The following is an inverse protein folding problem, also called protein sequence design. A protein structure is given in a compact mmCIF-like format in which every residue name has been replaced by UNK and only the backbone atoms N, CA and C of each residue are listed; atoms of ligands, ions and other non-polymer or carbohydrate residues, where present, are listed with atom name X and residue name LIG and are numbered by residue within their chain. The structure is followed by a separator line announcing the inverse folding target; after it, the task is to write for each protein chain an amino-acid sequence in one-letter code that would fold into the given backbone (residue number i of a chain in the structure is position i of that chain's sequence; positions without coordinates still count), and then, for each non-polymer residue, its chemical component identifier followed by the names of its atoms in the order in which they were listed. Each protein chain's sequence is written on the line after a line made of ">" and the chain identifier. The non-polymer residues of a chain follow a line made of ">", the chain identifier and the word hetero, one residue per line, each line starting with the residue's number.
data_IF_644669320454
#
_entry.id   IF_644669320454
#
_cell.length_a   1.000
_cell.length_b   1.000
_cell.length_c   1.000
_cell.angle_alpha   90.00
_cell.angle_beta   90.00
_cell.angle_gamma   90.00
#
_symmetry.space_group_name_H-M   'P 1'
#
loop_
_entity.id
_entity.type
_entity.pdbx_description
1 polymer ?
#
# COMPACT_ATOMS: atom_id res chain seq x y z
N UNK A 1 7.36 23.85 9.29
CA UNK A 1 7.69 24.03 7.47
C UNK A 1 6.74 21.95 7.61
N UNK A 2 6.07 22.34 6.80
CA UNK A 2 5.21 20.68 6.09
C UNK A 2 5.44 20.58 4.62
N UNK A 3 6.77 20.01 4.56
CA UNK A 3 7.11 19.84 3.15
C UNK A 3 5.88 18.60 2.67
N UNK A 4 5.38 19.03 1.97
CA UNK A 4 4.72 18.00 1.17
C UNK A 4 5.59 17.20 0.02
N UNK A 5 5.37 15.82 0.26
CA UNK A 5 5.86 14.97 -0.62
C UNK A 5 5.69 14.77 -1.89
N UNK A 6 6.63 15.01 -2.96
CA UNK A 6 6.47 14.67 -4.35
C UNK A 6 6.64 13.26 -4.59
N UNK A 7 5.87 12.76 -5.50
CA UNK A 7 5.54 11.32 -6.64
C UNK A 7 6.20 11.81 -7.43
N UNK A 8 7.20 10.73 -7.82
CA UNK A 8 7.43 10.79 -9.91
C UNK A 8 7.87 9.13 -9.67
N UNK A 9 7.50 9.32 -11.23
CA UNK A 9 7.83 8.00 -12.17
C UNK A 9 8.18 7.95 -13.00
N UNK A 10 9.48 7.20 -13.49
CA UNK A 10 10.38 6.84 -14.23
C UNK A 10 10.15 5.66 -15.29
N UNK A 11 10.46 5.87 -16.38
CA UNK A 11 10.20 4.53 -17.28
C UNK A 11 11.57 4.30 -17.94
N UNK A 12 12.15 2.47 -18.36
CA UNK A 12 12.98 2.34 -19.15
C UNK A 12 12.55 1.47 -20.22
N UNK A 13 13.23 1.23 -21.07
CA UNK A 13 12.69 1.32 -22.66
C UNK A 13 13.58 -0.42 -22.72
N UNK A 14 14.32 -0.62 -21.96
CA UNK A 14 15.76 -1.06 -22.37
C UNK A 14 16.49 -2.01 -21.16
N UNK A 15 15.31 -2.54 -19.81
CA UNK A 15 15.52 -3.05 -18.88
C UNK A 15 16.28 -2.45 -18.07
N UNK A 16 16.06 -1.53 -18.06
CA UNK A 16 16.71 -0.36 -16.61
C UNK A 16 18.46 0.01 -17.06
N UNK A 17 18.62 0.45 -17.96
CA UNK A 17 20.31 0.24 -18.88
C UNK A 17 19.83 1.91 -18.48
N UNK A 18 18.95 2.31 -19.31
CA UNK A 18 18.63 3.85 -19.42
C UNK A 18 17.30 4.15 -18.86
N UNK A 19 17.15 5.38 -18.59
CA UNK A 19 15.78 5.96 -17.64
C UNK A 19 15.57 7.19 -18.44
N UNK A 20 13.64 7.35 -18.43
CA UNK A 20 13.70 8.36 -19.06
C UNK A 20 13.46 9.70 -18.39
N UNK A 21 12.65 10.72 -18.27
CA UNK A 21 12.84 11.44 -17.61
C UNK A 21 11.88 11.80 -16.16
N UNK A 22 11.99 11.87 -15.16
CA UNK A 22 10.99 11.89 -14.22
C UNK A 22 9.82 12.47 -14.51
N UNK A 23 8.66 12.27 -14.17
CA UNK A 23 7.61 12.77 -14.23
C UNK A 23 6.59 12.80 -13.17
N UNK A 24 6.48 14.05 -12.81
CA UNK A 24 5.88 14.07 -11.48
C UNK A 24 4.25 13.80 -11.60
N UNK A 25 3.51 12.84 -11.14
CA UNK A 25 2.21 12.38 -10.39
C UNK A 25 1.89 12.66 -9.39
N UNK A 26 2.46 13.50 -8.81
CA UNK A 26 1.99 13.91 -7.26
C UNK A 26 0.23 14.46 -7.36
N UNK A 27 0.47 15.47 -8.36
CA UNK A 27 -1.34 16.09 -8.46
C UNK A 27 -2.40 14.78 -8.68
N UNK A 28 -1.67 14.01 -9.70
CA UNK A 28 -2.80 12.78 -9.64
C UNK A 28 -3.13 11.98 -8.98
N UNK A 29 -1.91 11.61 -8.24
CA UNK A 29 -2.36 11.23 -6.99
C UNK A 29 -2.84 11.54 -5.63
N UNK A 30 -2.25 12.68 -5.20
CA UNK A 30 -2.91 13.40 -4.20
C UNK A 30 -4.24 14.45 -4.30
N UNK A 31 -4.46 14.82 -5.85
CA UNK A 31 -5.09 15.62 -6.11
C UNK A 31 -6.91 15.64 -5.16
N UNK A 32 -7.18 14.48 -5.40
CA UNK A 32 -8.79 14.80 -4.75
C UNK A 32 -8.35 14.13 -3.06
N UNK A 33 -7.51 14.35 -2.84
CA UNK A 33 -7.24 14.73 -1.05
C UNK A 33 -6.16 16.01 -0.78
N UNK A 34 -6.22 16.42 -1.60
CA UNK A 34 -5.16 17.43 -1.11
C UNK A 34 -5.33 18.56 0.03
N UNK A 35 -6.47 18.05 0.65
CA UNK A 35 -6.99 18.70 1.75
C UNK A 35 -6.60 18.17 3.28
N UNK A 36 -6.80 16.93 3.23
CA UNK A 36 -6.69 15.47 3.92
C UNK A 36 -5.53 14.52 3.94
N UNK A 37 -4.89 15.04 3.13
CA UNK A 37 -3.27 13.80 3.44
C UNK A 37 -2.31 14.80 3.51
N UNK A 38 -1.41 14.53 4.45
CA UNK A 38 -0.02 15.41 4.83
C UNK A 38 1.15 13.96 4.31
N UNK A 39 0.90 13.16 4.14
CA UNK A 39 1.96 12.17 3.44
C UNK A 39 1.57 11.16 2.64
N UNK A 40 1.84 10.93 1.25
CA UNK A 40 1.65 9.66 0.62
C UNK A 40 3.39 9.45 0.36
N UNK A 41 3.69 8.03 1.16
CA UNK A 41 4.99 6.83 0.86
C UNK A 41 4.87 6.68 0.00
N UNK A 42 5.39 5.75 -1.42
CA UNK A 42 5.65 4.01 -1.52
C UNK A 42 6.30 3.53 -0.75
N UNK A 43 5.49 2.05 -0.12
CA UNK A 43 5.85 1.56 0.66
C UNK A 43 7.76 0.97 0.21
N UNK A 44 7.89 0.35 1.34
CA UNK A 44 9.52 -0.41 1.21
C UNK A 44 9.56 -1.22 0.74
N UNK A 45 8.61 -1.59 -0.42
CA UNK A 45 8.44 -2.90 -1.09
C UNK A 45 8.98 -2.69 -3.18
N UNK A 46 8.38 -3.50 -3.34
CA UNK A 46 8.23 -3.29 -4.65
C UNK A 46 7.06 -3.22 -5.46
N UNK A 47 6.63 -2.48 -6.22
CA UNK A 47 5.04 -3.00 -7.32
C UNK A 47 5.00 -3.79 -8.01
N UNK A 48 3.65 -4.39 -7.98
CA UNK A 48 3.26 -5.64 -8.35
C UNK A 48 2.70 -5.25 -9.80
N UNK A 49 2.91 -6.01 -11.04
CA UNK A 49 2.13 -5.88 -12.57
C UNK A 49 1.09 -7.20 -12.23
N UNK A 50 -0.20 -6.83 -11.97
CA UNK A 50 -0.97 -7.62 -11.84
C UNK A 50 -1.56 -8.34 -13.37
N UNK A 51 -1.71 -10.04 -13.32
CA UNK A 51 -2.11 -11.04 -14.40
C UNK A 51 -3.04 -10.06 -15.77
N UNK A 52 -3.96 -8.91 -15.39
CA UNK A 52 -4.75 -8.11 -15.75
C UNK A 52 -3.56 -6.87 -16.24
N UNK A 53 -2.80 -6.42 -16.24
CA UNK A 53 -1.93 -5.76 -16.63
C UNK A 53 -1.87 -4.48 -15.66
N UNK A 54 -3.15 -4.20 -15.21
CA UNK A 54 -3.24 -3.23 -14.04
C UNK A 54 -1.24 -3.45 -12.86
N UNK A 55 -0.78 -2.15 -12.59
CA UNK A 55 0.03 -1.93 -11.84
C UNK A 55 -0.52 -1.52 -10.29
N UNK A 56 0.17 -2.38 -9.00
CA UNK A 56 -0.42 -1.66 -7.80
C UNK A 56 0.84 -1.25 -7.21
N UNK A 57 1.17 -0.06 -6.54
CA UNK A 57 2.34 0.09 -5.66
C UNK A 57 1.77 0.25 -4.35
N UNK A 58 2.22 -1.07 -3.12
CA UNK A 58 1.56 -0.21 -2.13
C UNK A 58 2.75 0.51 -1.29
N UNK A 59 1.42 1.33 -0.33
CA UNK A 59 2.50 2.62 0.40
C UNK A 59 1.42 2.88 1.59
N UNK A 60 1.57 3.83 1.83
CA UNK A 60 0.81 4.40 3.15
C UNK A 60 0.87 5.97 2.94
N UNK A 61 -0.39 6.57 3.97
CA UNK A 61 -0.74 7.89 3.59
C UNK A 61 -0.97 8.15 4.86
N UNK A 62 -1.09 9.11 5.70
CA UNK A 62 -1.36 9.76 6.98
C UNK A 62 -2.63 11.32 6.45
N UNK A 63 -3.70 10.56 6.76
CA UNK A 63 -4.89 11.74 6.36
C UNK A 63 -4.48 13.16 7.32
N UNK A 64 -4.66 14.65 6.77
CA UNK A 64 -4.73 15.46 7.35
C UNK A 64 -5.23 15.83 8.78
N UNK A 65 -4.49 15.59 10.09
CA UNK A 65 -5.79 15.71 11.15
C UNK A 65 -5.48 14.43 12.34
N UNK A 66 -4.81 13.30 11.09
CA UNK A 66 -4.30 12.15 12.05
C UNK A 66 -2.99 11.49 12.18
N UNK A 67 -3.39 11.29 13.23
CA UNK A 67 -1.70 10.86 13.71
C UNK A 67 -1.22 9.47 13.33
N UNK A 68 -2.23 8.63 12.68
CA UNK A 68 -1.90 7.41 12.43
C UNK A 68 -1.54 7.83 10.58
N UNK A 69 -1.09 6.32 10.26
CA UNK A 69 -0.58 6.04 9.30
C UNK A 69 -1.54 4.74 8.63
N UNK A 70 -1.58 4.71 7.19
CA UNK A 70 -2.82 4.14 7.08
C UNK A 70 -2.25 3.39 5.20
N UNK A 71 -1.94 1.92 5.29
CA UNK A 71 -1.82 1.51 3.78
C UNK A 71 -2.87 1.79 3.09
N UNK A 72 -2.08 2.01 1.91
CA UNK A 72 -2.85 2.34 0.62
C UNK A 72 -2.30 1.85 -0.51
N UNK A 73 -2.83 1.72 -1.47
CA UNK A 73 -2.15 1.26 -2.64
C UNK A 73 -2.38 2.43 -3.38
N UNK A 74 -0.94 2.70 -4.77
CA UNK A 74 -1.51 3.88 -5.79
C UNK A 74 -1.64 3.09 -7.25
N UNK A 75 -2.26 2.92 -8.09
CA UNK A 75 -2.15 2.18 -9.10
C UNK A 75 -2.48 2.86 -10.55
N UNK A 76 -2.28 2.25 -11.15
CA UNK A 76 -2.57 2.44 -13.01
C UNK A 76 -2.58 1.47 -13.50
N UNK A 77 -3.86 1.43 -14.47
CA UNK A 77 -4.67 0.10 -15.22
C UNK A 77 -4.16 0.94 -17.02
N UNK A 78 -3.14 2.10 -16.95
CA UNK A 78 -2.50 2.52 -17.97
C UNK A 78 -1.27 2.28 -18.43
N UNK A 79 -0.43 1.36 -17.58
CA UNK A 79 0.48 0.79 -18.09
C UNK A 79 1.44 2.07 -17.33
N UNK A 80 0.93 2.49 -16.25
CA UNK A 80 1.92 3.64 -15.44
C UNK A 80 1.90 4.66 -16.31
N UNK A 81 0.56 5.18 -17.51
CA UNK A 81 0.25 6.28 -17.90
C UNK A 81 -0.28 7.38 -17.09
N UNK A 82 -1.13 6.84 -16.30
CA UNK A 82 -2.01 7.65 -15.58
C UNK A 82 -1.82 6.76 -14.02
N UNK A 83 -2.19 7.29 -12.94
CA UNK A 83 -1.41 7.23 -11.29
C UNK A 83 -2.88 7.81 -10.32
N UNK A 84 -2.99 6.90 -9.98
CA UNK A 84 -4.60 7.50 -9.07
C UNK A 84 -3.77 6.76 -7.24
N UNK A 85 -4.48 7.49 -6.58
CA UNK A 85 -4.66 6.58 -4.92
C UNK A 85 -6.04 6.29 -4.66
N UNK A 86 -5.69 4.55 -4.18
CA UNK A 86 -7.52 4.09 -4.21
C UNK A 86 -8.17 4.76 -2.78
N UNK A 87 -8.70 5.05 -2.82
CA UNK A 87 -9.45 5.54 -1.52
C UNK A 87 -9.13 4.19 -0.11
N UNK A 88 -8.91 5.20 0.97
CA UNK A 88 -8.66 4.22 2.17
C UNK A 88 -9.86 3.24 2.39
N UNK A 89 -10.57 2.86 1.50
CA UNK A 89 -12.25 1.71 1.72
C UNK A 89 -11.87 0.57 2.38
N UNK A 90 -11.51 0.27 3.34
CA UNK A 90 -11.50 -1.11 4.38
C UNK A 90 -9.77 -1.70 4.40
N UNK A 91 -9.23 -0.61 3.88
CA UNK A 91 -8.05 -1.10 3.89
C UNK A 91 -7.49 -0.17 5.40
N UNK A 92 -6.99 -1.00 6.22
CA UNK A 92 -6.72 -1.16 7.71
C UNK A 92 -7.19 0.23 8.28
N UNK A 93 -7.15 -0.60 9.50
CA UNK A 93 -7.43 0.30 10.98
C UNK A 93 -5.77 1.40 11.13
N UNK A 94 -6.00 1.93 11.90
CA UNK A 94 -4.85 3.71 12.13
C UNK A 94 -3.68 2.42 12.02
N UNK A 95 -2.55 3.01 12.21
CA UNK A 95 -1.56 2.61 12.66
C UNK A 95 -1.02 1.45 11.78
N UNK A 96 -1.22 1.35 10.77
CA UNK A 96 -0.57 0.76 9.79
C UNK A 96 0.57 1.26 8.89
N UNK A 97 1.64 0.69 8.45
CA UNK A 97 2.80 1.36 7.22
C UNK A 97 3.69 0.27 6.87
N UNK A 98 4.26 0.40 6.01
CA UNK A 98 5.22 -0.77 5.50
C UNK A 98 4.94 -1.99 4.70
N UNK A 99 4.21 -1.50 3.76
CA UNK A 99 2.89 -2.50 2.84
C UNK A 99 3.82 -3.08 1.25
N UNK A 100 3.32 -4.56 1.89
CA UNK A 100 3.59 -5.10 0.53
C UNK A 100 2.83 -5.50 -0.54
N UNK A 101 2.39 -5.75 -1.73
CA UNK A 101 1.75 -6.20 -2.53
C UNK A 101 2.20 -7.31 -3.15
N UNK A 102 1.19 -8.52 -3.03
CA UNK A 102 1.52 -9.63 -4.33
C UNK A 102 0.11 -10.26 -4.66
N UNK A 103 0.15 -10.83 -6.05
CA UNK A 103 -0.59 -11.42 -6.35
C UNK A 103 -0.28 -12.61 -6.86
N UNK A 104 -1.23 -13.60 -6.09
CA UNK A 104 -1.07 -14.87 -6.13
C UNK A 104 -2.52 -15.75 -6.37
N UNK A 105 -2.38 -17.30 -6.78
CA UNK A 105 -3.19 -17.88 -7.64
C UNK A 105 -2.73 -18.05 -9.04
N UNK A 106 -3.95 -19.33 -9.43
CA UNK A 106 -3.96 -19.55 -10.87
C UNK A 106 -4.80 -18.89 -12.00
N UNK A 107 -4.80 -18.87 -13.30
CA UNK A 107 -5.90 -18.09 -13.88
C UNK A 107 -6.98 -17.92 -13.33
N UNK A 108 -7.88 -18.58 -12.82
CA UNK A 108 -9.49 -18.31 -12.41
C UNK A 108 -9.43 -17.49 -10.63
N UNK A 109 -8.72 -17.64 -9.82
CA UNK A 109 -8.59 -17.88 -8.67
C UNK A 109 -7.70 -17.00 -8.20
N UNK A 110 -7.81 -15.46 -8.39
CA UNK A 110 -6.19 -14.96 -8.61
C UNK A 110 -6.42 -13.54 -7.04
N UNK A 111 -5.75 -13.76 -6.46
CA UNK A 111 -5.67 -12.56 -4.77
C UNK A 111 -5.16 -11.84 -5.03
N UNK A 112 -5.10 -10.78 -4.61
CA UNK A 112 -4.17 -9.98 -4.23
C UNK A 112 -3.97 -9.72 -2.69
N UNK A 113 -2.63 -9.61 -2.38
CA UNK A 113 -2.61 -9.97 -0.42
C UNK A 113 -1.83 -8.76 -0.82
N UNK A 114 -2.43 -7.89 0.46
CA UNK A 114 -1.10 -6.83 1.02
C UNK A 114 -0.77 -7.39 2.63
N UNK A 115 0.06 -7.58 2.85
CA UNK A 115 0.71 -6.96 4.36
C UNK A 115 1.31 -6.35 4.41
N UNK A 116 1.08 -5.71 5.92
CA UNK A 116 0.85 -4.57 6.99
C UNK A 116 1.69 -4.65 7.90
N UNK A 117 2.69 -3.82 8.06
CA UNK A 117 3.39 -3.64 9.89
C UNK A 117 2.02 -2.57 10.39
N UNK A 118 1.41 -3.42 11.20
CA UNK A 118 1.36 -2.80 12.56
C UNK A 118 1.69 -2.21 13.56
N UNK A 119 1.50 -1.18 14.10
CA UNK A 119 2.13 -0.68 15.34
C UNK A 119 1.44 -1.50 16.70
N UNK A 120 2.61 -1.37 17.85
CA UNK A 120 2.17 -2.01 18.97
C UNK A 120 1.24 -1.90 19.45
N UNK A 121 0.06 -0.75 19.92
CA UNK A 121 -0.99 0.04 20.75
C UNK A 121 -1.80 -0.33 19.46
N UNK A 122 -1.84 -0.47 18.18
CA UNK A 122 -2.79 -0.86 17.19
C UNK A 122 -3.11 -2.44 17.46
N UNK A 123 -1.89 -3.12 17.32
CA UNK A 123 -1.99 -4.53 17.40
C UNK A 123 -2.63 -4.87 19.23
N UNK A 124 -2.34 -4.26 20.03
CA UNK A 124 -3.07 -4.42 21.66
C UNK A 124 -4.95 -4.26 21.25
N UNK A 125 -5.02 -3.49 20.34
CA UNK A 125 -6.38 -2.93 20.24
C UNK A 125 -7.49 -3.95 19.51
N UNK A 126 -6.66 -4.37 18.56
CA UNK A 126 -6.79 -5.61 17.34
C UNK A 126 -6.88 -7.04 18.51
N UNK A 127 -6.40 -6.83 19.62
CA UNK A 127 -6.38 -8.69 20.47
C UNK A 127 -5.09 -9.20 20.04
N UNK A 128 -4.25 -8.56 19.91
CA UNK A 128 -2.54 -9.11 19.13
C UNK A 128 -2.48 -10.38 18.18
N UNK A 129 -1.59 -10.61 18.01
CA UNK A 129 -1.59 -12.03 17.17
C UNK A 129 -1.81 -13.72 17.68
N UNK A 130 -2.33 -13.44 18.76
CA UNK A 130 -2.79 -15.33 19.18
C UNK A 130 -1.71 -15.83 20.03
N UNK A 131 -1.78 -16.92 20.74
CA UNK A 131 -0.65 -17.73 20.51
C UNK A 131 0.54 -17.63 21.40
N UNK A 132 -0.01 -16.16 22.23
CA UNK A 132 1.16 -15.54 22.78
C UNK A 132 2.06 -14.73 21.81
N UNK A 133 1.90 -14.50 20.69
CA UNK A 133 3.19 -13.64 20.16
C UNK A 133 3.24 -12.17 20.74
N UNK A 134 3.60 -11.15 20.69
CA UNK A 134 3.16 -10.36 20.94
C UNK A 134 3.27 -9.19 19.62
N UNK A 135 3.81 -9.42 18.30
CA UNK A 135 3.99 -9.12 17.37
C UNK A 135 3.89 -9.27 15.79
N UNK A 136 3.17 -9.58 14.99
CA UNK A 136 2.76 -9.87 13.81
C UNK A 136 2.63 -9.09 12.53
N UNK A 137 2.83 -9.52 11.67
CA UNK A 137 2.23 -9.04 10.51
C UNK A 137 0.66 -8.76 9.90
N UNK A 138 0.04 -8.27 9.55
CA UNK A 138 -1.35 -8.48 9.09
C UNK A 138 -1.61 -8.69 7.73
N UNK A 139 -2.19 -9.46 7.41
CA UNK A 139 -2.86 -9.25 5.71
C UNK A 139 -4.12 -8.97 5.13
N UNK A 140 -4.53 -8.42 4.28
CA UNK A 140 -5.91 -7.99 3.72
C UNK A 140 -5.58 -8.91 2.33
N UNK A 141 -6.93 -9.04 2.05
CA UNK A 141 -6.87 -9.77 0.62
C UNK A 141 -7.46 -9.09 -0.52
N UNK A 142 -8.00 -8.81 -1.64
CA UNK A 142 -8.36 -8.08 -2.71
C UNK A 142 -8.64 -9.42 -3.82
N UNK A 143 -10.04 -9.61 -4.12
CA UNK A 143 -10.12 -10.45 -4.81
C UNK A 143 -10.47 -9.91 -6.94
N UNK A 144 -10.78 -8.51 -6.19
CA UNK A 144 -10.99 -7.83 -7.86
C UNK A 144 -9.91 -6.74 -8.33
N UNK A 145 -8.88 -7.21 -8.16
CA UNK A 145 -7.43 -6.66 -8.33
C UNK A 145 -7.52 -5.51 -7.35
N UNK A 146 -7.11 -5.31 -6.45
CA UNK A 146 -7.07 -4.09 -5.39
C UNK A 146 -7.59 -2.78 -5.08
N UNK A 147 -8.92 -3.17 -6.01
CA UNK A 147 -10.13 -1.96 -6.07
C UNK A 147 -10.51 -2.43 -4.67
N UNK A 148 -11.07 -3.09 -3.94
CA UNK A 148 -11.72 -3.57 -2.43
C UNK A 148 -11.01 -4.61 -1.67
N UNK A 149 -10.85 -4.44 -0.33
CA UNK A 149 -10.08 -5.19 0.38
C UNK A 149 -11.15 -5.45 1.43
N UNK A 150 -10.47 -6.72 1.95
CA UNK A 150 -11.06 -7.52 3.25
C UNK A 150 -11.02 -7.06 4.79
N UNK A 151 -11.44 -7.40 5.88
CA UNK A 151 -10.93 -6.75 6.90
C UNK A 151 -9.77 -7.30 7.18
N UNK A 152 -8.66 -6.18 7.97
CA UNK A 152 -7.22 -7.10 7.96
C UNK A 152 -7.11 -7.96 8.88
N UNK A 153 -6.54 -9.33 8.81
CA UNK A 153 -6.36 -10.54 10.24
C UNK A 153 -4.89 -10.51 10.03
N UNK A 154 -4.45 -11.09 11.31
CA UNK A 154 -3.04 -11.54 11.83
C UNK A 154 -2.42 -12.40 11.06
N UNK A 155 -1.66 -12.39 10.78
CA UNK A 155 -0.23 -13.15 10.08
C UNK A 155 0.55 -13.93 11.23
N UNK A 156 0.53 -14.68 12.30
CA UNK A 156 0.89 -14.90 13.33
C UNK A 156 2.86 -16.19 13.14
N UNK A 157 2.50 -16.06 11.72
CA UNK A 157 3.71 -16.91 11.60
C UNK A 157 4.82 -16.01 10.71
N UNK A 158 4.49 -14.88 10.28
CA UNK A 158 5.11 -13.28 10.19
C UNK A 158 5.27 -12.83 11.44
N UNK A 159 6.39 -13.13 12.40
CA UNK A 159 6.79 -11.96 13.29
C UNK A 159 7.23 -10.81 12.45
N UNK A 160 6.72 -9.24 13.54
CA UNK A 160 7.20 -8.48 13.57
C UNK A 160 8.11 -8.02 14.37
N UNK A 161 9.77 -7.98 13.78
CA UNK A 161 10.44 -8.04 15.24
C UNK A 161 10.48 -6.84 16.04
N UNK A 162 10.31 -5.55 15.17
CA UNK A 162 10.55 -3.68 15.36
C UNK A 162 10.14 -3.69 16.83
N UNK A 163 9.33 -4.58 17.23
CA UNK A 163 8.16 -4.09 19.22
C UNK A 163 9.17 -4.72 20.00
#
# INVERSE_FOLDING_TARGET
>A
MTGRMSLYVMSSLDGGVSWGAPRNITSSVVGPYDDDTSIITPGNGHATQLASGRLLVAGYRRPAGDASEHCSTIDSDDHGRTWFLQPAHGMTGNGTSECEVVEVGEASVRRVYMDERVNGEEQQRRGGCGGGIRSCRWHTESADGGKTWTAPTPAPMLVDPSN
#
